data_IF_339360956367
#
_entry.id   IF_339360956367
#
_cell.length_a   1.000
_cell.length_b   1.000
_cell.length_c   1.000
_cell.angle_alpha   90.00
_cell.angle_beta   90.00
_cell.angle_gamma   90.00
#
_symmetry.space_group_name_H-M   'P 1'
#
loop_
_entity.id
_entity.type
_entity.pdbx_description
1 polymer ?
#
# COMPACT_ATOMS: atom_id res chain seq x y z
N UNK A 1 5.53 2.54 -17.90
CA UNK A 1 5.44 3.65 -18.04
C UNK A 1 7.30 4.21 -18.57
N UNK A 2 7.08 4.91 -19.43
CA UNK A 2 8.24 5.11 -20.54
C UNK A 2 8.98 6.31 -20.05
N UNK A 3 10.06 6.65 -19.30
CA UNK A 3 10.57 8.21 -18.88
C UNK A 3 10.96 9.13 -20.34
N UNK A 4 10.87 9.61 -20.10
CA UNK A 4 11.09 11.16 -21.12
C UNK A 4 12.93 11.04 -21.01
N UNK A 5 13.68 11.09 -19.74
CA UNK A 5 14.87 11.02 -19.52
C UNK A 5 15.30 9.43 -19.86
N UNK A 6 16.45 9.81 -21.00
CA UNK A 6 16.94 8.07 -21.51
C UNK A 6 17.61 7.25 -20.47
N UNK A 7 18.36 8.21 -19.61
CA UNK A 7 18.86 7.73 -18.24
C UNK A 7 18.28 6.95 -17.60
N UNK A 8 17.17 7.90 -16.78
CA UNK A 8 16.32 6.69 -16.19
C UNK A 8 15.56 5.33 -16.81
N UNK A 9 15.13 5.78 -17.99
CA UNK A 9 14.53 4.34 -19.12
C UNK A 9 15.95 3.66 -18.79
N UNK A 10 16.83 3.74 -19.20
CA UNK A 10 18.34 2.75 -18.76
C UNK A 10 18.12 1.95 -17.54
N UNK A 11 18.63 2.81 -16.64
CA UNK A 11 17.93 2.50 -15.10
C UNK A 11 17.19 1.61 -14.93
N UNK A 12 15.83 1.63 -15.46
CA UNK A 12 14.68 0.73 -15.25
C UNK A 12 14.68 -0.32 -15.67
N UNK A 13 15.97 -0.30 -17.10
CA UNK A 13 15.79 -1.58 -17.94
C UNK A 13 17.39 -2.23 -17.29
N UNK A 14 18.11 -1.70 -16.74
CA UNK A 14 19.18 -2.39 -15.59
C UNK A 14 18.62 -3.12 -14.52
N UNK A 15 17.12 -2.41 -13.90
CA UNK A 15 16.44 -3.40 -12.65
C UNK A 15 16.03 -4.90 -13.54
N UNK A 16 15.39 -4.74 -14.45
CA UNK A 16 14.74 -5.90 -15.05
C UNK A 16 15.69 -6.85 -15.31
N UNK A 17 16.50 -6.37 -15.63
CA UNK A 17 18.06 -7.36 -16.26
C UNK A 17 18.67 -7.99 -15.34
N UNK A 18 18.48 -7.68 -14.10
CA UNK A 18 19.36 -7.77 -12.78
C UNK A 18 19.24 -9.36 -12.43
N UNK A 19 20.45 -10.25 -11.64
CA UNK A 19 20.06 -11.51 -11.03
C UNK A 19 19.29 -11.40 -10.03
N UNK A 20 18.86 -9.89 -9.24
CA UNK A 20 17.44 -9.62 -8.24
C UNK A 20 16.46 -10.19 -8.24
N UNK A 21 15.79 -11.04 -7.74
CA UNK A 21 14.12 -11.07 -8.05
C UNK A 21 13.04 -10.14 -7.29
N UNK A 22 13.98 -9.38 -6.55
CA UNK A 22 13.20 -8.40 -6.05
C UNK A 22 13.13 -7.03 -6.59
N UNK A 23 14.11 -6.87 -7.26
CA UNK A 23 14.98 -5.82 -8.07
C UNK A 23 14.03 -5.90 -10.21
N UNK A 24 14.42 -6.98 -9.80
CA UNK A 24 13.22 -7.04 -11.34
C UNK A 24 12.03 -7.07 -10.99
N UNK A 25 11.74 -7.57 -10.35
CA UNK A 25 10.08 -7.01 -9.80
C UNK A 25 9.71 -5.45 -9.65
N UNK A 26 10.44 -4.45 -9.34
CA UNK A 26 10.30 -3.53 -8.93
C UNK A 26 10.83 -2.58 -10.68
N UNK A 27 11.73 -3.15 -11.39
CA UNK A 27 11.91 -2.58 -12.87
C UNK A 27 10.54 -2.97 -13.58
N UNK A 28 10.14 -3.84 -13.70
CA UNK A 28 8.62 -4.60 -14.31
C UNK A 28 7.88 -3.42 -13.99
N UNK A 29 7.29 -3.30 -13.06
CA UNK A 29 6.33 -2.31 -12.62
C UNK A 29 6.50 -0.95 -12.95
N UNK A 30 7.61 -0.69 -13.11
CA UNK A 30 7.93 0.00 -13.96
C UNK A 30 7.02 0.18 -15.68
N UNK A 31 7.50 -0.43 -16.46
CA UNK A 31 7.31 -0.61 -17.47
C UNK A 31 5.70 -0.51 -17.61
N UNK A 32 5.38 -1.75 -16.40
CA UNK A 32 4.01 -2.14 -16.89
C UNK A 32 3.18 -1.03 -16.48
N UNK A 33 3.42 -0.13 -15.55
CA UNK A 33 2.29 1.36 -15.27
C UNK A 33 1.71 1.70 -16.03
N UNK A 34 0.32 2.11 -16.39
CA UNK A 34 -0.43 2.50 -17.40
C UNK A 34 -1.39 3.84 -16.64
N UNK A 35 -1.45 3.94 -15.18
CA UNK A 35 -2.03 5.03 -14.59
C UNK A 35 -1.62 5.89 -14.21
N UNK A 36 0.07 6.50 -14.32
CA UNK A 36 0.34 7.65 -14.19
C UNK A 36 0.64 8.41 -15.48
N UNK A 37 -0.09 9.83 -15.84
CA UNK A 37 -0.34 10.58 -16.63
C UNK A 37 1.30 10.60 -17.20
N UNK A 38 1.38 11.31 -18.46
CA UNK A 38 2.79 12.43 -18.95
C UNK A 38 2.70 13.33 -17.97
N UNK A 39 1.72 14.10 -17.64
CA UNK A 39 2.10 15.36 -17.09
C UNK A 39 2.82 15.07 -15.68
N UNK A 40 2.18 14.08 -14.95
CA UNK A 40 2.55 13.75 -13.71
C UNK A 40 4.07 12.53 -13.57
N UNK A 41 4.02 12.22 -14.74
CA UNK A 41 5.66 11.21 -15.27
C UNK A 41 6.74 12.40 -15.22
N UNK A 42 6.46 14.03 -16.26
CA UNK A 42 7.18 15.08 -16.60
C UNK A 42 7.49 15.57 -14.92
N UNK A 43 6.91 15.93 -14.04
CA UNK A 43 6.70 16.40 -12.85
C UNK A 43 7.81 15.12 -11.88
N UNK A 44 7.34 14.16 -11.94
CA UNK A 44 8.52 12.99 -11.32
C UNK A 44 9.75 13.53 -11.66
N UNK A 45 10.27 13.65 -13.05
CA UNK A 45 11.53 13.75 -13.19
C UNK A 45 12.19 14.88 -13.31
N UNK A 46 11.53 16.20 -13.11
CA UNK A 46 11.85 17.32 -12.39
C UNK A 46 12.72 16.79 -10.94
N UNK A 47 12.30 15.85 -10.16
CA UNK A 47 12.93 15.50 -8.93
C UNK A 47 14.14 15.13 -8.83
N UNK A 48 15.07 15.45 -8.22
CA UNK A 48 16.63 14.97 -8.57
C UNK A 48 17.27 14.92 -9.99
N UNK A 49 17.12 16.02 -10.39
CA UNK A 49 17.09 16.23 -12.22
C UNK A 49 18.63 15.41 -12.92
N UNK A 50 19.54 15.73 -11.30
CA UNK A 50 21.06 15.41 -11.61
C UNK A 50 21.65 13.52 -11.74
N UNK A 51 20.25 13.02 -10.60
CA UNK A 51 20.35 11.62 -10.36
C UNK A 51 19.85 10.66 -11.84
N UNK A 52 21.19 9.83 -12.34
CA UNK A 52 20.63 8.89 -13.24
C UNK A 52 19.42 7.88 -12.79
N UNK A 53 19.78 7.52 -11.37
CA UNK A 53 18.89 6.46 -10.73
C UNK A 53 17.02 6.63 -10.18
N UNK A 54 16.38 5.56 -11.05
CA UNK A 54 14.97 5.59 -11.06
C UNK A 54 14.15 5.64 -10.18
N UNK A 55 14.91 5.13 -8.91
CA UNK A 55 14.73 4.57 -7.56
C UNK A 55 14.81 6.25 -6.84
N UNK A 56 16.38 6.74 -7.12
CA UNK A 56 16.79 7.97 -6.31
C UNK A 56 15.25 8.83 -6.68
N UNK A 57 15.15 9.20 -7.81
CA UNK A 57 14.12 10.29 -8.34
C UNK A 57 12.88 9.67 -8.05
N UNK A 58 12.45 9.15 -8.10
CA UNK A 58 10.81 8.31 -7.42
C UNK A 58 11.13 8.42 -5.80
N UNK A 59 12.04 8.01 -5.34
CA UNK A 59 11.47 7.80 -3.54
C UNK A 59 12.09 9.44 -3.38
N UNK A 60 12.61 10.22 -3.81
CA UNK A 60 12.18 12.00 -3.76
C UNK A 60 11.06 12.66 -3.95
N UNK A 61 10.79 11.94 -5.28
CA UNK A 61 8.97 12.35 -5.24
C UNK A 61 8.43 11.89 -4.97
N UNK A 62 8.10 10.62 -3.59
CA UNK A 62 7.29 10.25 -2.93
C UNK A 62 7.74 10.69 -2.26
N UNK A 63 8.45 11.28 -1.69
CA UNK A 63 8.98 11.96 0.23
C UNK A 63 8.37 13.44 0.20
N UNK A 64 8.08 14.20 -0.82
CA UNK A 64 8.23 15.27 -1.32
C UNK A 64 6.95 15.88 -1.34
N UNK A 65 6.50 15.08 -2.85
CA UNK A 65 4.69 15.41 -3.54
C UNK A 65 4.13 14.17 -3.23
N UNK A 66 4.71 12.91 -2.38
CA UNK A 66 3.21 12.10 -2.28
C UNK A 66 2.82 11.78 -0.96
N UNK A 67 3.95 12.17 -0.14
CA UNK A 67 3.97 12.10 1.26
C UNK A 67 4.06 13.60 1.67
N UNK A 68 4.68 14.20 1.66
CA UNK A 68 5.13 16.02 2.21
C UNK A 68 5.78 15.73 3.68
N UNK A 69 6.95 16.58 3.18
CA UNK A 69 7.60 16.81 5.18
C UNK A 69 6.66 16.60 5.87
N UNK A 70 4.98 17.95 5.71
CA UNK A 70 4.65 18.60 6.83
C UNK A 70 2.89 17.95 6.75
N UNK A 71 2.54 18.33 8.00
CA UNK A 71 1.17 17.86 7.91
C UNK A 71 0.29 19.20 7.23
N UNK A 72 -0.90 18.78 6.42
CA UNK A 72 -1.62 19.50 5.86
C UNK A 72 -1.18 19.83 4.38
N UNK A 73 0.09 18.93 4.06
CA UNK A 73 0.20 18.69 2.71
C UNK A 73 -0.65 18.36 1.81
N UNK A 74 -0.85 18.61 0.17
CA UNK A 74 -1.77 17.65 -0.29
C UNK A 74 -1.16 16.97 -1.03
N UNK A 75 -1.49 15.35 -1.10
CA UNK A 75 -0.57 14.41 -2.36
C UNK A 75 -1.06 14.15 -3.31
N UNK A 76 0.03 14.68 -3.96
CA UNK A 76 0.05 14.40 -5.70
C UNK A 76 -0.78 13.33 -5.94
N UNK A 77 -0.95 12.44 -5.08
CA UNK A 77 -2.13 11.32 -5.53
C UNK A 77 -3.34 11.89 -5.41
N UNK A 78 -4.11 12.62 -4.78
CA UNK A 78 -5.47 13.47 -4.84
C UNK A 78 -5.44 14.66 -5.17
N UNK A 79 -4.49 15.02 -5.60
CA UNK A 79 -4.24 15.97 -6.90
C UNK A 79 -4.99 15.98 -8.08
N UNK A 80 -6.01 16.56 -9.01
CA UNK A 80 -7.16 15.86 -9.53
C UNK A 80 -6.30 16.59 -11.19
N UNK A 81 -5.70 17.46 -11.22
CA UNK A 81 -4.75 17.75 -12.43
C UNK A 81 -3.13 16.90 -12.61
N UNK A 82 -3.16 16.69 -11.58
CA UNK A 82 -1.96 15.68 -11.57
C UNK A 82 -2.38 13.96 -12.23
N UNK A 83 -3.29 13.46 -11.02
CA UNK A 83 -3.89 12.24 -11.00
C UNK A 83 -4.62 11.82 -11.37
N UNK A 84 -5.69 12.51 -12.19
CA UNK A 84 -6.91 12.17 -12.93
C UNK A 84 -6.97 10.60 -13.51
N UNK A 85 -5.98 9.66 -14.12
CA UNK A 85 -5.67 9.04 -14.35
C UNK A 85 -6.35 7.95 -13.44
N UNK A 86 -5.90 7.73 -12.28
CA UNK A 86 -5.38 7.20 -11.00
C UNK A 86 -6.56 7.66 -10.02
N UNK A 87 -6.97 8.10 -9.88
CA UNK A 87 -8.08 8.56 -9.02
C UNK A 87 -9.35 8.22 -9.27
N UNK A 88 -9.78 7.74 -8.33
CA UNK A 88 -11.08 7.01 -8.42
C UNK A 88 -12.39 7.98 -8.18
N UNK A 89 -13.51 7.65 -9.00
CA UNK A 89 -14.73 8.69 -8.93
C UNK A 89 -15.17 8.72 -7.36
N UNK A 90 -16.55 9.59 -7.21
CA UNK A 90 -17.14 9.43 -5.88
C UNK A 90 -17.75 8.07 -5.63
N UNK A 91 -17.67 7.24 -6.00
CA UNK A 91 -18.24 5.94 -6.11
C UNK A 91 -17.87 4.51 -4.78
N UNK A 92 -16.67 5.04 -4.52
CA UNK A 92 -16.68 4.26 -3.15
C UNK A 92 -17.97 4.41 -2.37
N UNK A 93 -18.77 3.62 -1.95
CA UNK A 93 -19.66 3.58 -1.39
C UNK A 93 -19.44 3.90 0.05
N UNK A 94 -19.91 5.37 0.98
CA UNK A 94 -19.80 5.80 2.28
C UNK A 94 -19.59 4.71 3.30
N UNK A 95 -20.60 3.64 3.52
CA UNK A 95 -20.85 2.50 4.27
C UNK A 95 -19.99 1.30 4.09
N UNK A 96 -19.12 1.21 3.15
CA UNK A 96 -17.59 0.09 3.30
C UNK A 96 -16.57 0.35 3.88
N UNK A 97 -16.61 -0.72 4.22
CA UNK A 97 -15.46 -0.77 5.80
C UNK A 97 -14.06 -0.84 5.22
N UNK A 98 -13.35 -0.15 5.65
CA UNK A 98 -11.65 -0.57 4.98
C UNK A 98 -11.18 -0.69 6.32
N UNK A 99 -10.08 -1.68 5.89
CA UNK A 99 -9.11 -2.43 6.72
C UNK A 99 -8.14 -2.25 6.54
N UNK A 100 -7.07 -2.22 7.20
CA UNK A 100 -5.64 -1.82 7.24
C UNK A 100 -4.68 -2.63 8.16
N UNK A 101 -3.92 -3.16 7.78
CA UNK A 101 -2.95 -4.20 8.87
C UNK A 101 -1.71 -2.59 9.23
N UNK A 102 -1.32 -2.35 10.23
CA UNK A 102 -0.34 -1.62 10.82
C UNK A 102 0.93 -2.48 11.36
N UNK A 103 2.06 -2.60 10.69
CA UNK A 103 3.20 -2.83 11.71
C UNK A 103 3.52 -1.90 12.42
N UNK A 104 3.32 -2.11 14.15
CA UNK A 104 3.31 -1.19 14.92
C UNK A 104 4.79 -0.87 15.95
N UNK A 105 5.68 -1.70 15.65
CA UNK A 105 6.71 -2.02 16.79
C UNK A 105 7.41 -0.81 16.64
N UNK A 106 7.63 0.11 15.79
CA UNK A 106 8.48 1.06 16.04
C UNK A 106 7.22 2.40 16.50
N UNK A 107 5.77 2.04 16.74
CA UNK A 107 4.84 2.89 17.53
C UNK A 107 5.39 2.72 18.85
N UNK A 108 5.34 1.36 19.56
CA UNK A 108 5.41 0.86 20.73
C UNK A 108 6.37 1.49 20.88
N UNK A 109 8.00 1.42 20.00
CA UNK A 109 9.32 1.62 20.54
C UNK A 109 8.97 2.81 21.55
N UNK A 110 8.58 3.91 20.20
CA UNK A 110 8.53 4.89 20.17
C UNK A 110 7.63 5.85 21.87
N UNK A 111 6.73 5.43 22.07
CA UNK A 111 5.56 5.36 22.91
C UNK A 111 6.06 4.63 24.18
N UNK A 112 7.12 4.17 24.55
CA UNK A 112 7.17 3.09 25.76
C UNK A 112 5.81 2.22 25.82
N UNK A 113 5.05 2.07 24.90
CA UNK A 113 3.98 1.11 25.41
C UNK A 113 3.88 -0.02 25.27
N UNK A 114 3.68 -0.82 26.24
CA UNK A 114 3.92 -2.73 25.95
C UNK A 114 2.63 -3.11 25.30
N UNK A 115 3.05 -4.26 24.28
CA UNK A 115 1.63 -5.11 23.79
C UNK A 115 0.99 -5.51 24.31
N UNK A 116 1.50 -6.33 25.77
CA UNK A 116 0.38 -6.60 26.65
C UNK A 116 -0.65 -5.46 27.40
N UNK A 117 -0.10 -4.41 27.52
CA UNK A 117 -1.10 -3.32 28.10
C UNK A 117 -1.79 -3.30 27.00
N UNK A 118 -1.53 -2.97 25.35
CA UNK A 118 -3.13 -3.19 24.31
C UNK A 118 -3.67 -4.10 24.25
N UNK A 119 -3.19 -5.82 24.26
CA UNK A 119 -3.86 -6.56 24.01
C UNK A 119 -5.18 -6.19 25.30
N UNK A 120 -4.68 -6.44 26.69
CA UNK A 120 -5.47 -5.97 27.85
C UNK A 120 -6.61 -4.87 27.53
N UNK A 121 -6.42 -3.70 26.76
CA UNK A 121 -6.90 -2.32 26.95
C UNK A 121 -8.21 -2.93 25.56
N UNK A 122 -7.63 -3.44 24.96
CA UNK A 122 -8.73 -4.42 23.72
C UNK A 122 -9.32 -5.28 24.23
N UNK A 123 -9.58 -5.83 25.24
CA UNK A 123 -10.48 -7.20 25.82
C UNK A 123 -11.07 -6.47 26.76
N UNK A 124 -10.66 -5.51 27.19
CA UNK A 124 -11.37 -4.94 28.45
C UNK A 124 -12.08 -3.89 28.19
N UNK A 125 -12.16 -3.39 27.21
CA UNK A 125 -12.98 -2.35 26.54
C UNK A 125 -13.79 -1.33 27.65
N UNK A 126 -12.92 -1.35 28.42
CA UNK A 126 -13.76 -0.26 29.91
C UNK A 126 -12.60 1.05 30.06
N UNK A 127 -13.16 2.25 30.57
CA UNK A 127 -12.46 3.74 29.95
C UNK A 127 -11.14 3.48 30.56
N UNK A 128 -11.31 3.02 32.22
CA UNK A 128 -9.69 3.11 32.73
C UNK A 128 -8.86 2.44 31.97
N UNK A 129 -8.55 1.66 30.79
CA UNK A 129 -7.95 0.89 30.03
C UNK A 129 -7.34 1.67 28.76
N UNK A 130 -8.49 2.36 28.41
CA UNK A 130 -8.61 2.66 26.72
C UNK A 130 -7.12 3.74 26.45
N UNK A 131 -6.53 4.43 27.70
CA UNK A 131 -4.83 5.44 27.79
C UNK A 131 -4.27 4.52 26.82
N UNK A 132 -3.82 3.24 26.82
CA UNK A 132 -3.25 2.21 26.20
C UNK A 132 -3.50 2.28 24.40
N UNK A 133 -4.65 2.45 23.95
CA UNK A 133 -4.85 2.54 22.74
C UNK A 133 -5.18 3.85 22.30
N UNK A 134 -5.47 4.59 22.82
CA UNK A 134 -5.21 6.20 22.62
C UNK A 134 -4.08 6.44 22.36
N UNK A 135 -3.32 6.24 23.36
CA UNK A 135 -1.44 6.19 22.93
C UNK A 135 -1.24 6.05 21.75
N UNK A 136 -1.48 4.85 21.65
CA UNK A 136 -1.24 4.02 20.55
C UNK A 136 -1.42 4.72 19.31
N UNK A 137 -2.67 5.23 19.11
CA UNK A 137 -3.38 6.42 17.92
C UNK A 137 -2.71 7.73 17.92
N UNK A 138 -2.25 8.29 19.10
CA UNK A 138 -1.85 9.96 19.15
C UNK A 138 -0.72 9.11 18.62
N UNK A 139 0.33 8.18 18.64
CA UNK A 139 1.61 8.28 17.97
C UNK A 139 1.23 8.44 16.31
N UNK A 140 0.56 7.77 15.70
CA UNK A 140 -0.01 7.54 14.57
C UNK A 140 -0.08 9.23 14.09
N UNK A 141 -0.78 10.08 14.65
CA UNK A 141 -0.87 11.54 14.76
C UNK A 141 0.65 12.46 14.91
N UNK A 142 1.57 11.56 15.24
CA UNK A 142 2.70 12.68 15.33
C UNK A 142 3.70 12.01 14.38
N UNK A 143 3.01 11.53 13.41
CA UNK A 143 4.04 11.71 12.00
C UNK A 143 3.70 12.61 11.08
N UNK A 144 4.52 12.99 10.46
CA UNK A 144 4.30 14.51 9.85
C UNK A 144 4.44 14.82 8.35
N UNK A 145 4.23 13.90 7.43
CA UNK A 145 3.72 13.61 6.57
C UNK A 145 1.96 13.06 6.02
N UNK A 146 1.70 13.72 5.06
CA UNK A 146 0.48 13.25 4.59
C UNK A 146 0.32 11.77 3.33
N UNK A 147 0.98 11.17 4.40
CA UNK A 147 1.37 9.83 3.07
C UNK A 147 0.09 8.85 2.91
N UNK A 148 -0.40 8.69 1.66
CA UNK A 148 -1.70 7.93 0.71
C UNK A 148 -1.32 6.46 1.70
N UNK A 149 -2.59 6.06 1.94
CA UNK A 149 -3.10 4.73 2.81
C UNK A 149 -3.49 3.89 1.98
N UNK A 150 -2.23 3.06 1.60
CA UNK A 150 -2.98 1.57 0.96
C UNK A 150 -3.86 0.49 2.35
N UNK A 151 -5.25 0.32 1.49
CA UNK A 151 -6.03 -0.34 2.29
C UNK A 151 -6.60 -1.25 1.20
N UNK A 152 -7.86 -2.08 1.35
CA UNK A 152 -8.73 -2.82 1.27
C UNK A 152 -9.92 -2.37 1.63
N UNK A 153 -11.42 -3.06 1.02
CA UNK A 153 -12.19 -3.44 1.83
C UNK A 153 -12.23 -4.47 2.87
N UNK A 154 -13.06 -4.30 3.94
CA UNK A 154 -13.62 -5.46 4.57
C UNK A 154 -14.17 -7.07 3.72
N UNK A 155 -15.03 -6.72 3.14
CA UNK A 155 -15.78 -7.72 2.58
C UNK A 155 -14.91 -8.59 1.33
N UNK A 156 -13.64 -8.41 1.20
CA UNK A 156 -12.45 -9.03 0.62
C UNK A 156 -11.94 -9.84 1.38
N UNK A 157 -12.11 -10.07 2.94
CA UNK A 157 -10.67 -10.79 3.63
C UNK A 157 -12.27 -11.34 5.11
N UNK A 158 -13.35 -11.09 4.63
CA UNK A 158 -14.28 -11.47 5.78
C UNK A 158 -13.66 -12.99 6.10
N UNK A 159 -13.81 -14.12 4.71
CA UNK A 159 -13.44 -15.59 5.52
C UNK A 159 -11.62 -15.62 5.80
N UNK A 160 -10.51 -14.41 5.39
CA UNK A 160 -9.22 -14.69 5.92
C UNK A 160 -9.69 -14.28 7.69
N UNK A 161 -10.10 -13.30 7.80
CA UNK A 161 -10.64 -12.82 8.88
C UNK A 161 -11.30 -13.67 10.26
N UNK A 162 -11.31 -14.94 9.33
CA UNK A 162 -12.41 -16.00 10.42
C UNK A 162 -11.36 -17.17 10.79
N UNK A 163 -10.50 -17.34 10.24
CA UNK A 163 -9.14 -18.32 10.70
C UNK A 163 -8.72 -17.53 11.46
N UNK A 164 -7.72 -18.88 11.96
CA UNK A 164 -6.96 -18.65 13.33
C UNK A 164 -5.65 -17.92 13.27
N UNK A 165 -5.31 -18.45 11.91
CA UNK A 165 -4.22 -17.61 10.87
C UNK A 165 -4.63 -16.30 10.41
N UNK A 166 -5.04 -15.83 10.92
CA UNK A 166 -5.89 -14.66 10.08
C UNK A 166 -4.56 -14.14 9.50
N UNK A 167 -3.74 -13.72 10.59
CA UNK A 167 -2.86 -12.27 10.29
C UNK A 167 -1.91 -12.62 9.36
N UNK A 168 -1.11 -13.88 9.05
CA UNK A 168 -0.36 -14.27 7.74
C UNK A 168 -1.26 -14.37 6.73
N UNK A 169 -2.64 -14.85 6.92
CA UNK A 169 -3.62 -15.00 5.35
C UNK A 169 -3.22 -13.55 5.05
N UNK A 170 -3.78 -12.12 5.89
CA UNK A 170 -4.04 -10.98 5.32
C UNK A 170 -2.55 -10.75 4.83
N UNK A 171 -1.32 -10.88 5.43
CA UNK A 171 -0.32 -10.37 4.85
C UNK A 171 0.26 -11.10 3.38
N UNK A 172 -0.56 -12.33 3.62
CA UNK A 172 -0.26 -13.15 2.06
C UNK A 172 -1.46 -12.49 1.26
N UNK A 173 -2.47 -12.14 1.28
CA UNK A 173 -3.07 -11.73 0.47
C UNK A 173 -3.62 -10.46 0.16
N UNK A 174 -2.94 -9.84 0.50
CA UNK A 174 -2.67 -8.03 0.89
C UNK A 174 -1.27 -7.72 -0.11
N UNK A 175 -0.42 -8.69 -0.26
CA UNK A 175 0.71 -8.54 -0.98
C UNK A 175 1.62 -7.73 -0.14
N UNK A 176 1.89 -8.06 1.51
CA UNK A 176 2.56 -6.85 2.30
C UNK A 176 3.69 -7.67 2.82
N UNK A 177 4.67 -7.96 1.92
CA UNK A 177 5.82 -8.48 1.54
C UNK A 177 6.60 -7.31 2.77
N UNK A 178 6.93 -6.61 3.17
CA UNK A 178 7.53 -5.94 3.64
C UNK A 178 6.77 -5.80 5.24
N UNK A 179 5.89 -6.62 5.57
CA UNK A 179 5.60 -7.24 6.77
C UNK A 179 5.70 -8.47 6.96
N UNK A 180 7.06 -9.24 6.44
CA UNK A 180 7.31 -10.40 7.16
C UNK A 180 8.97 -10.42 7.57
N UNK A 181 8.78 -10.98 8.83
CA UNK A 181 10.16 -11.14 9.42
C UNK A 181 10.69 -11.97 8.85
N UNK A 182 11.38 -11.47 8.31
CA UNK A 182 12.62 -11.45 7.37
C UNK A 182 13.63 -12.25 8.12
N UNK A 183 14.01 -11.92 9.89
CA UNK A 183 14.57 -12.99 10.42
C UNK A 183 13.35 -13.91 11.60
N UNK A 184 14.47 -14.95 10.88
CA UNK A 184 13.34 -16.00 12.01
C UNK A 184 13.21 -16.18 13.59
N UNK A 185 14.10 -15.18 14.48
CA UNK A 185 13.82 -14.96 15.38
C UNK A 185 13.37 -13.72 16.02
N UNK A 186 12.85 -12.69 14.87
CA UNK A 186 11.79 -11.57 15.18
C UNK A 186 11.15 -11.67 15.03
N UNK A 187 9.93 -11.01 16.02
CA UNK A 187 8.94 -10.77 16.77
C UNK A 187 8.10 -9.35 16.51
N UNK A 188 7.30 -9.67 15.37
CA UNK A 188 6.58 -7.91 14.36
C UNK A 188 5.53 -8.15 15.04
N UNK A 189 4.86 -6.84 15.75
CA UNK A 189 3.48 -6.64 15.95
C UNK A 189 2.77 -5.69 15.19
N UNK A 190 1.27 -6.48 15.21
CA UNK A 190 0.69 -5.84 14.23
C UNK A 190 -0.90 -5.37 15.19
N UNK A 191 -1.36 -3.79 14.27
CA UNK A 191 -2.89 -3.68 14.64
C UNK A 191 -3.67 -3.76 13.75
N UNK A 192 -4.77 -4.27 13.60
CA UNK A 192 -5.38 -4.40 12.69
C UNK A 192 -7.06 -3.33 12.58
N UNK A 193 -6.63 -2.14 12.15
CA UNK A 193 -7.43 -1.50 11.85
C UNK A 193 -8.96 -1.53 10.80
N UNK A 194 -10.04 -1.05 11.17
CA UNK A 194 -11.26 -0.74 10.89
C UNK A 194 -11.90 0.55 10.76
N UNK A 195 -12.54 1.11 9.81
CA UNK A 195 -12.93 2.40 9.67
C UNK A 195 -14.05 2.33 8.62
N UNK A 196 -14.70 3.30 8.22
CA UNK A 196 -15.69 3.78 7.51
C UNK A 196 -14.88 4.22 5.98
N UNK A 197 -15.39 4.06 4.57
CA UNK A 197 -15.44 5.34 3.71
C UNK A 197 -15.92 6.70 4.05
N UNK A 198 -17.14 6.47 4.93
CA UNK A 198 -17.48 7.55 5.25
C UNK A 198 -16.32 8.43 6.25
N UNK A 199 -15.74 7.93 7.09
CA UNK A 199 -14.87 8.29 7.78
C UNK A 199 -14.07 9.66 6.94
N UNK A 200 -13.29 8.23 6.34
CA UNK A 200 -12.20 8.99 5.43
C UNK A 200 -13.00 10.28 4.55
N UNK A 201 -14.01 10.22 3.78
CA UNK A 201 -14.48 11.40 2.98
C UNK A 201 -14.72 12.48 4.13
N UNK A 202 -14.86 12.61 5.25
CA UNK A 202 -15.40 13.86 5.99
C UNK A 202 -13.75 13.97 6.54
N UNK A 203 -12.80 13.19 7.00
CA UNK A 203 -11.50 13.76 6.97
C UNK A 203 -11.10 14.70 5.71
N UNK A 204 -10.91 13.85 4.77
CA UNK A 204 -10.89 14.69 3.37
C UNK A 204 -11.47 16.05 3.41
N UNK A 205 -12.41 16.29 3.50
CA UNK A 205 -13.50 17.34 2.92
C UNK A 205 -12.83 18.39 4.10
N UNK A 206 -12.60 17.68 5.35
CA UNK A 206 -11.54 18.81 6.17
C UNK A 206 -10.47 19.85 6.04
N UNK A 207 -9.56 18.90 4.62
CA UNK A 207 -8.66 19.21 4.33
C UNK A 207 -8.70 20.20 2.31
N UNK A 208 -10.23 19.73 2.54
CA UNK A 208 -10.65 20.13 1.09
C UNK A 208 -10.01 19.49 0.03
N UNK A 209 -9.92 18.12 0.05
CA UNK A 209 -9.97 16.80 -0.77
C UNK A 209 -11.19 16.61 -0.98
N UNK A 210 -11.32 16.73 -2.24
CA UNK A 210 -12.88 16.16 -3.01
C UNK A 210 -12.69 15.10 -2.76
N UNK A 211 -12.16 14.36 -4.58
CA UNK A 211 -11.41 13.07 -4.40
C UNK A 211 -10.45 12.82 -3.57
N UNK A 212 -10.91 11.47 -2.60
CA UNK A 212 -10.20 10.88 -1.71
C UNK A 212 -9.34 9.56 -1.64
N UNK A 213 -9.68 9.03 -2.96
CA UNK A 213 -9.64 7.77 -3.20
C UNK A 213 -9.14 7.47 -4.32
N UNK A 214 -7.38 6.52 -4.22
CA UNK A 214 -7.14 6.17 -5.76
C UNK A 214 -6.48 4.99 -5.95
N UNK A 215 -6.34 4.43 -7.69
CA UNK A 215 -5.80 3.54 -7.58
C UNK A 215 -4.80 3.75 -7.57
N UNK A 216 -3.60 2.01 -6.23
CA UNK A 216 -2.23 2.65 -6.29
C UNK A 216 -1.48 2.27 -7.50
N UNK A 217 -0.52 3.67 -7.81
CA UNK A 217 0.79 3.21 -9.01
C UNK A 217 1.50 2.91 -8.43
N UNK A 218 2.48 3.01 -8.87
CA UNK A 218 4.08 2.85 -9.06
C UNK A 218 4.99 4.07 -8.26
N UNK A 219 4.43 4.79 -8.46
CA UNK A 219 4.95 6.45 -7.72
C UNK A 219 4.83 6.45 -6.31
N UNK A 220 3.39 5.49 -5.63
CA UNK A 220 2.71 5.51 -4.59
C UNK A 220 3.47 4.11 -3.43
N UNK A 221 3.77 3.15 -4.19
CA UNK A 221 4.43 1.83 -3.36
C UNK A 221 6.01 2.11 -3.38
N UNK A 222 6.74 2.71 -3.63
CA UNK A 222 7.92 3.11 -3.60
C UNK A 222 8.57 1.60 -4.03
N UNK A 223 9.65 1.12 -3.38
CA UNK A 223 10.04 -0.44 -4.25
C UNK A 223 9.89 -1.27 -3.70
N UNK A 224 8.33 -1.37 -3.30
CA UNK A 224 7.69 -2.28 -3.15
C UNK A 224 7.60 -3.74 -4.53
N UNK A 225 8.41 -4.82 -3.79
CA UNK A 225 8.72 -5.74 -5.37
C UNK A 225 7.32 -6.63 -5.18
N UNK A 226 6.35 -6.58 -4.17
CA UNK A 226 4.90 -6.72 -4.10
C UNK A 226 3.81 -6.42 -4.70
N UNK A 227 3.87 -4.91 -4.99
CA UNK A 227 3.15 -4.36 -6.16
C UNK A 227 3.37 -4.65 -7.24
N UNK A 228 2.42 -4.72 -7.89
CA UNK A 228 1.61 -4.95 -9.43
C UNK A 228 0.95 -4.08 -9.93
N UNK A 229 1.33 -3.08 -10.91
CA UNK A 229 0.27 -2.39 -11.77
C UNK A 229 -0.82 -2.89 -12.67
N UNK A 230 -2.50 -2.25 -12.73
CA UNK A 230 -3.06 -2.56 -13.43
C UNK A 230 -3.46 -2.05 -14.20
N UNK A 231 -4.33 -2.76 -14.90
CA UNK A 231 -4.56 -1.91 -16.37
C UNK A 231 -5.62 -0.46 -16.68
N UNK A 232 -5.23 0.45 -17.01
CA UNK A 232 -5.87 1.41 -17.33
C UNK A 232 -7.32 1.24 -16.96
N UNK A 233 -8.03 2.05 -16.68
CA UNK A 233 -9.59 1.79 -16.41
C UNK A 233 -10.42 0.98 -15.62
N UNK A 234 -9.18 0.04 -14.92
CA UNK A 234 -9.86 -0.41 -13.88
C UNK A 234 -9.78 0.23 -12.52
N UNK A 235 -11.46 0.04 -11.95
CA UNK A 235 -12.04 0.98 -10.74
C UNK A 235 -11.40 0.34 -9.21
N UNK A 236 -9.93 -0.05 -9.45
CA UNK A 236 -9.32 -0.62 -8.25
C UNK A 236 -8.51 -1.02 -8.84
N UNK A 237 -7.13 -1.45 -7.88
CA UNK A 237 -5.92 -2.15 -7.77
C UNK A 237 -6.12 -3.75 -7.51
N UNK A 238 -5.27 -4.26 -7.73
CA UNK A 238 -5.12 -5.91 -7.26
C UNK A 238 -3.97 -6.19 -6.22
N UNK A 239 -3.68 -6.49 -5.06
CA UNK A 239 -3.16 -6.85 -4.21
C UNK A 239 -2.57 -8.16 -4.87
N UNK A 240 -1.43 -8.40 -4.83
CA UNK A 240 -0.75 -9.83 -5.20
C UNK A 240 -0.86 -10.54 -4.05
N UNK A 241 -0.96 -12.12 -4.39
CA UNK A 241 -1.01 -12.89 -2.96
C UNK A 241 0.11 -13.58 -3.33
N UNK A 242 0.86 -13.57 -2.30
CA UNK A 242 2.28 -14.44 -2.07
C UNK A 242 2.38 -15.42 -1.55
N UNK A 243 1.10 -16.63 -1.76
CA UNK A 243 1.46 -17.98 -1.42
C UNK A 243 0.01 -18.71 -1.66
N UNK A 244 -1.06 -18.32 -2.01
CA UNK A 244 -2.29 -18.71 -2.76
C UNK A 244 -2.51 -20.13 -1.38
N UNK A 245 -2.99 -19.87 -0.85
CA UNK A 245 -3.39 -20.51 0.15
C UNK A 245 -5.08 -20.75 0.19
N UNK A 246 -5.45 -21.26 -1.68
CA UNK A 246 -6.72 -22.07 -2.08
C UNK A 246 -7.80 -20.50 -1.67
N UNK A 247 -7.47 -19.48 -1.99
CA UNK A 247 -8.58 -18.17 -2.06
C UNK A 247 -9.27 -18.57 -2.90
N UNK A 248 -10.45 -18.22 -2.28
CA UNK A 248 -12.07 -17.63 -2.82
C UNK A 248 -12.37 -16.93 -4.15
N UNK A 249 -11.49 -16.13 -4.34
CA UNK A 249 -10.85 -15.13 -5.05
C UNK A 249 -9.58 -15.00 -5.48
N UNK A 250 -8.87 -15.01 -6.63
CA UNK A 250 -7.77 -15.49 -6.99
C UNK A 250 -7.17 -13.71 -6.48
N UNK A 251 -7.70 -12.43 -6.65
CA UNK A 251 -7.25 -10.96 -6.12
C UNK A 251 -7.93 -10.96 -4.83
N UNK A 252 -7.61 -9.71 -4.39
CA UNK A 252 -8.22 -8.92 -3.52
C UNK A 252 -7.98 -7.40 -4.12
N UNK A 253 -8.89 -6.62 -3.84
CA UNK A 253 -9.29 -5.16 -4.50
C UNK A 253 -8.03 -4.52 -3.35
N UNK A 254 -7.70 -3.45 -4.25
CA UNK A 254 -7.00 -2.56 -2.77
C UNK A 254 -6.82 -1.01 -3.90
N UNK A 255 -7.13 0.10 -2.81
CA UNK A 255 -7.14 1.21 -2.84
C UNK A 255 -6.05 1.81 -2.68
N UNK A 256 -5.69 3.42 -2.07
CA UNK A 256 -5.44 4.18 -1.92
C UNK A 256 -6.58 4.80 -1.19
N UNK A 257 -6.20 5.45 0.13
CA UNK A 257 -7.12 6.85 0.24
C UNK A 257 -6.17 7.91 0.78
N UNK A 258 -6.55 9.26 1.23
CA UNK A 258 -5.91 10.31 1.82
C UNK A 258 -5.80 9.46 3.45
N UNK A 259 -4.32 9.86 3.87
CA UNK A 259 -4.33 10.00 5.15
C UNK A 259 -5.41 10.00 6.19
N UNK A 260 -5.97 9.00 6.66
CA UNK A 260 -6.62 8.99 7.80
C UNK A 260 -5.70 8.83 9.27
N UNK A 261 -6.76 9.67 9.93
CA UNK A 261 -6.21 9.80 11.37
C UNK A 261 -6.89 8.86 12.27
N UNK A 262 -6.15 7.90 12.81
CA UNK A 262 -6.87 6.88 13.81
C UNK A 262 -7.95 7.76 15.01
N UNK A 263 -8.80 6.62 15.38
CA UNK A 263 -9.04 7.10 16.86
C UNK A 263 -8.84 5.65 17.40
N UNK A 264 -9.02 5.26 18.83
CA UNK A 264 -8.45 4.05 19.83
C UNK A 264 -9.62 3.05 19.06
N UNK A 265 -10.94 3.54 18.74
CA UNK A 265 -11.98 2.50 18.32
C UNK A 265 -11.78 1.76 16.84
N UNK A 266 -11.02 2.40 16.55
CA UNK A 266 -10.73 1.54 14.82
C UNK A 266 -9.61 0.38 15.42
N UNK A 267 -9.25 0.03 16.44
CA UNK A 267 -8.45 -0.64 16.67
C UNK A 267 -9.10 -2.04 17.06
N UNK A 268 -8.97 -3.14 16.06
CA UNK A 268 -9.96 -4.41 16.28
C UNK A 268 -9.51 -5.27 16.34
N UNK A 269 -8.48 -5.50 16.00
CA UNK A 269 -7.36 -6.97 16.74
C UNK A 269 -6.02 -6.58 17.08
N UNK A 270 -4.90 -7.07 17.76
CA UNK A 270 -3.62 -7.05 17.83
C UNK A 270 -3.31 -8.57 17.36
N UNK A 271 -2.16 -9.03 16.76
CA UNK A 271 -1.31 -9.91 17.14
C UNK A 271 0.00 -9.90 16.59
N UNK A 272 1.01 -10.49 17.37
CA UNK A 272 2.57 -10.91 17.18
C UNK A 272 2.71 -12.06 15.89
N UNK A 273 3.63 -11.77 15.15
CA UNK A 273 4.17 -13.08 14.53
C UNK A 273 5.65 -13.04 14.56
N UNK A 274 6.32 -14.30 14.77
CA UNK A 274 7.44 -14.80 14.91
C UNK A 274 7.88 -15.18 13.51
N UNK A 275 8.43 -15.39 12.87
CA UNK A 275 9.50 -16.14 12.14
C UNK A 275 8.56 -16.65 10.65
N UNK A 276 9.30 -16.07 9.43
CA UNK A 276 8.17 -16.33 8.50
C UNK A 276 9.28 -17.28 7.27
N UNK A 277 9.13 -18.56 6.77
CA UNK A 277 9.24 -18.34 5.50
C UNK A 277 9.09 -17.58 4.99
N UNK A 278 9.99 -17.08 3.69
CA UNK A 278 9.93 -16.07 2.65
C UNK A 278 8.87 -16.33 1.53
N UNK A 279 7.62 -15.85 1.06
CA UNK A 279 7.82 -15.87 -0.08
C UNK A 279 8.19 -16.18 -1.52
N UNK A 280 8.37 -16.79 -2.32
CA UNK A 280 8.77 -16.79 -3.83
C UNK A 280 7.78 -15.65 -4.78
N UNK A 281 8.47 -14.00 -4.42
CA UNK A 281 8.01 -13.49 -5.26
C UNK A 281 7.85 -13.76 -6.61
N UNK A 282 8.66 -14.50 -7.21
CA UNK A 282 8.31 -14.37 -8.92
C UNK A 282 7.35 -15.18 -9.12
N UNK A 283 6.89 -16.45 -8.39
CA UNK A 283 6.06 -17.27 -8.38
C UNK A 283 4.45 -16.63 -8.08
N UNK A 284 4.47 -15.89 -7.06
CA UNK A 284 3.25 -14.90 -6.89
C UNK A 284 2.80 -14.26 -7.86
N UNK A 285 3.62 -13.46 -8.31
CA UNK A 285 3.71 -12.30 -9.52
C UNK A 285 3.28 -12.98 -10.89
N UNK A 286 3.64 -13.72 -10.68
CA UNK A 286 3.68 -14.96 -12.29
C UNK A 286 1.91 -15.12 -11.84
N UNK A 287 1.55 -16.12 -11.39
CA UNK A 287 -0.08 -16.55 -10.77
C UNK A 287 -1.13 -15.18 -10.66
N UNK A 288 -0.46 -13.92 -10.34
CA UNK A 288 -1.29 -12.59 -10.41
C UNK A 288 -1.32 -12.03 -11.39
N UNK A 289 -0.54 -12.12 -12.72
CA UNK A 289 -0.49 -12.10 -13.28
C UNK A 289 -1.42 -12.28 -14.53
N UNK A 290 -1.83 -13.79 -14.14
CA UNK A 290 -2.75 -14.88 -14.92
C UNK A 290 -4.11 -14.62 -14.84
N UNK A 291 -4.32 -14.60 -13.08
CA UNK A 291 -5.36 -13.75 -12.52
C UNK A 291 -5.85 -12.74 -13.06
N UNK A 292 -5.21 -11.88 -12.88
CA UNK A 292 -5.18 -9.73 -13.68
C UNK A 292 -5.69 -9.92 -14.70
N UNK A 293 -5.18 -10.84 -16.08
CA UNK A 293 -5.51 -11.47 -16.96
C UNK A 293 -6.56 -11.65 -17.62
N UNK A 294 -7.16 -12.76 -16.32
CA UNK A 294 -8.77 -13.25 -16.59
C UNK A 294 -9.40 -12.18 -15.52
N UNK A 295 -9.47 -11.53 -15.12
CA UNK A 295 -10.14 -10.81 -13.91
C UNK A 295 -10.44 -9.49 -14.81
N UNK A 296 -9.39 -8.71 -15.46
CA UNK A 296 -9.82 -7.58 -16.54
C UNK A 296 -9.93 -7.88 -17.60
N UNK A 297 -9.72 -9.34 -18.16
CA UNK A 297 -10.27 -9.41 -19.77
C UNK A 297 -8.85 -9.10 -20.95
N UNK A 298 -7.86 -8.20 -20.19
CA UNK A 298 -6.67 -7.77 -20.88
C UNK A 298 -6.04 -8.78 -21.22
N UNK A 299 -5.78 -9.22 -21.80
CA UNK A 299 -5.09 -10.49 -22.18
C UNK A 299 -3.62 -10.34 -22.31
N UNK A 300 -3.55 -9.19 -23.03
CA UNK A 300 -1.53 -8.74 -23.29
C UNK A 300 -0.74 -7.95 -22.14
N UNK A 301 -2.03 -7.21 -21.16
CA UNK A 301 -1.56 -6.58 -20.42
C UNK A 301 -0.09 -7.55 -19.54
N UNK A 302 0.78 -6.70 -19.20
CA UNK A 302 2.29 -6.67 -18.49
C UNK A 302 3.09 -7.45 -19.94
N UNK A 303 2.60 -7.84 -20.86
CA UNK A 303 3.45 -7.77 -22.37
C UNK A 303 4.16 -6.88 -22.60
N UNK A 304 5.60 -6.65 -22.14
CA UNK A 304 6.73 -5.36 -22.34
C UNK A 304 7.62 -6.35 -22.64
N UNK A 305 7.80 -5.57 -24.37
CA UNK A 305 8.98 -6.05 -25.08
C UNK A 305 10.10 -5.30 -24.69
N UNK A 306 10.92 -5.92 -24.16
CA UNK A 306 12.31 -5.43 -23.72
C UNK A 306 13.25 -5.76 -25.10
N UNK A 307 12.84 -4.53 -26.06
CA UNK A 307 14.12 -4.72 -27.11
C UNK A 307 15.10 -4.22 -26.81
N UNK A 308 15.94 -5.73 -27.51
CA UNK A 308 17.76 -5.79 -26.66
C UNK A 308 18.23 -4.30 -27.23
#
# INVERSE_FOLDING_TARGET
MLFTRPELTESVLTLVKTGDAEDRSIGRNYLMEENVSDQRLSDVETYNPASMHVREVVDNYFKVSVQGPDRGHLPSTFDKNMNSLALLSDSVEPIQKIVRLERIDGLLQKGGISFTVLEKALQDRQSSSLTGLTGLTDLFLDYPGERPSFATFRSELVEDLKTTDWLQRLIDRLGLYHHYPFNKTDTYRFALMEYTASEVIQQAHTKKIEQCFAVPTVLECQNNPAFFPVPRSTPHGFAVDLRERNPQRSTVREILHTRFDYSWTHVKRLAEWTGADLPDIEAARKRHLEALRQETGCRDFGDVEIRE
#
